data_IF_658684118558
#
_entry.id   IF_658684118558
#
_cell.length_a   1.000
_cell.length_b   1.000
_cell.length_c   1.000
_cell.angle_alpha   90.00
_cell.angle_beta   90.00
_cell.angle_gamma   90.00
#
_symmetry.space_group_name_H-M   'P 1'
#
loop_
_entity.id
_entity.type
_entity.pdbx_description
1 polymer ?
#
# COMPACT_ATOMS: atom_id res chain seq x y z
N UNK A 1 45.48 -55.42 -53.61
CA UNK A 1 45.35 -54.58 -52.21
C UNK A 1 43.92 -53.37 -52.87
N UNK A 2 42.84 -53.89 -52.80
CA UNK A 2 41.86 -52.81 -52.87
C UNK A 2 40.49 -53.05 -51.76
N UNK A 3 40.45 -53.73 -50.56
CA UNK A 3 39.81 -53.93 -49.77
C UNK A 3 39.69 -53.15 -48.81
N UNK A 4 39.89 -51.92 -48.41
CA UNK A 4 39.53 -51.15 -46.67
C UNK A 4 38.39 -49.72 -46.83
N UNK A 5 37.62 -49.93 -48.20
CA UNK A 5 36.83 -48.45 -48.53
C UNK A 5 35.24 -48.76 -47.80
N UNK A 6 34.96 -50.01 -48.26
CA UNK A 6 33.54 -50.15 -48.28
C UNK A 6 32.78 -49.88 -46.57
N UNK A 7 33.68 -50.65 -45.80
CA UNK A 7 33.66 -50.86 -44.06
C UNK A 7 33.20 -49.63 -43.34
N UNK A 8 34.28 -48.59 -43.73
CA UNK A 8 34.26 -47.01 -43.25
C UNK A 8 32.70 -46.06 -43.12
N UNK A 9 31.95 -46.85 -44.59
CA UNK A 9 30.99 -45.84 -44.87
C UNK A 9 29.69 -46.62 -43.83
N UNK A 10 29.91 -48.13 -43.71
CA UNK A 10 28.94 -48.65 -43.51
C UNK A 10 29.34 -48.04 -41.32
N UNK A 11 30.03 -48.42 -40.50
CA UNK A 11 30.61 -48.08 -39.23
C UNK A 11 29.64 -46.50 -39.22
N UNK A 12 30.33 -45.18 -39.87
CA UNK A 12 30.03 -44.29 -40.22
C UNK A 12 28.06 -44.47 -39.45
N UNK A 13 27.34 -44.72 -40.84
CA UNK A 13 26.12 -45.02 -40.50
C UNK A 13 25.37 -45.62 -39.27
N UNK A 14 25.98 -46.71 -39.15
CA UNK A 14 25.62 -47.40 -37.79
C UNK A 14 25.85 -46.48 -36.32
N UNK A 15 27.00 -45.68 -36.43
CA UNK A 15 27.23 -44.97 -35.08
C UNK A 15 26.06 -43.53 -35.47
N UNK A 16 25.89 -42.87 -36.93
CA UNK A 16 24.55 -42.21 -36.78
C UNK A 16 23.27 -42.43 -36.37
N UNK A 17 22.77 -43.66 -36.86
CA UNK A 17 21.55 -44.48 -36.38
C UNK A 17 21.76 -44.58 -35.40
N UNK A 18 22.75 -45.02 -34.43
CA UNK A 18 22.54 -45.36 -32.58
C UNK A 18 22.54 -43.54 -31.76
N UNK A 19 23.46 -42.46 -32.54
CA UNK A 19 23.04 -41.48 -31.64
C UNK A 19 21.37 -40.87 -32.19
N UNK A 20 20.86 -41.03 -33.06
CA UNK A 20 19.73 -40.81 -33.65
C UNK A 20 19.07 -41.37 -32.85
N UNK A 21 18.60 -42.46 -32.38
CA UNK A 21 17.87 -43.39 -31.87
C UNK A 21 18.34 -43.03 -30.18
N UNK A 22 19.26 -42.91 -29.70
CA UNK A 22 19.46 -42.41 -28.56
C UNK A 22 18.72 -41.45 -28.05
N UNK A 23 19.04 -40.00 -28.80
CA UNK A 23 18.34 -38.58 -29.03
C UNK A 23 16.40 -39.13 -28.90
N UNK A 24 16.15 -39.80 -30.19
CA UNK A 24 14.60 -40.06 -29.71
C UNK A 24 14.01 -40.49 -28.56
N UNK A 25 15.05 -41.37 -28.06
CA UNK A 25 14.42 -41.87 -26.75
C UNK A 25 14.51 -41.15 -25.39
N UNK A 26 15.67 -40.40 -25.49
CA UNK A 26 15.83 -39.21 -24.64
C UNK A 26 14.49 -38.22 -24.91
N UNK A 27 14.09 -37.92 -25.86
CA UNK A 27 13.04 -37.16 -25.93
C UNK A 27 11.45 -37.24 -25.79
N UNK A 28 11.19 -39.01 -25.81
CA UNK A 28 10.19 -39.73 -25.57
C UNK A 28 10.58 -39.48 -23.93
N UNK A 29 11.39 -39.81 -23.48
CA UNK A 29 11.30 -40.23 -21.81
C UNK A 29 10.92 -38.61 -21.30
N UNK A 30 10.94 -37.84 -21.82
CA UNK A 30 11.27 -36.20 -21.74
C UNK A 30 9.56 -36.18 -21.71
N UNK A 31 8.94 -36.29 -22.92
CA UNK A 31 7.55 -36.16 -22.72
C UNK A 31 6.87 -37.19 -21.66
N UNK A 32 6.80 -38.05 -21.91
CA UNK A 32 6.46 -38.98 -20.85
C UNK A 32 6.57 -38.64 -19.56
N UNK A 33 7.70 -38.35 -18.96
CA UNK A 33 8.08 -37.31 -17.59
C UNK A 33 6.93 -36.53 -17.28
N UNK A 34 7.07 -35.78 -18.43
CA UNK A 34 6.39 -34.19 -18.45
C UNK A 34 4.78 -34.56 -17.92
N UNK A 35 4.32 -35.76 -18.99
CA UNK A 35 2.75 -36.36 -18.42
C UNK A 35 2.66 -36.82 -17.48
N UNK A 36 3.17 -37.46 -16.79
CA UNK A 36 3.66 -38.11 -15.30
C UNK A 36 3.44 -36.80 -14.22
N UNK A 37 3.83 -35.78 -14.41
CA UNK A 37 3.99 -34.73 -13.30
C UNK A 37 3.13 -33.92 -13.65
N UNK A 38 1.99 -33.91 -14.52
CA UNK A 38 0.82 -33.22 -14.61
C UNK A 38 -0.23 -34.31 -13.61
N UNK A 39 0.11 -34.88 -12.45
CA UNK A 39 -1.49 -35.41 -11.77
C UNK A 39 -2.74 -35.00 -12.88
N UNK A 40 -3.57 -35.81 -13.37
CA UNK A 40 -5.14 -35.53 -13.88
C UNK A 40 -5.81 -35.25 -13.09
N UNK A 41 -5.58 -33.77 -13.29
CA UNK A 41 -6.67 -33.05 -12.37
C UNK A 41 -7.86 -33.53 -11.66
N UNK A 42 -8.12 -34.55 -10.63
CA UNK A 42 -9.40 -34.94 -10.06
C UNK A 42 -10.47 -34.09 -10.31
N UNK A 43 -11.56 -34.30 -10.87
CA UNK A 43 -12.29 -33.79 -11.23
C UNK A 43 -13.15 -34.30 -9.73
N UNK A 44 -13.27 -33.87 -8.70
CA UNK A 44 -14.08 -34.28 -7.68
C UNK A 44 -15.16 -33.85 -7.73
N UNK A 45 -16.37 -34.17 -8.49
CA UNK A 45 -17.68 -34.30 -8.12
C UNK A 45 -17.93 -35.09 -6.85
N UNK A 46 -17.80 -33.50 -5.86
CA UNK A 46 -18.37 -33.82 -4.48
C UNK A 46 -19.43 -32.48 -5.29
N UNK A 47 -20.64 -32.63 -4.40
CA UNK A 47 -22.29 -31.15 -4.42
C UNK A 47 -21.18 -30.32 -4.05
N UNK A 48 -20.70 -29.19 -4.99
CA UNK A 48 -19.41 -28.07 -4.38
C UNK A 48 -19.79 -27.08 -3.64
N UNK A 49 -19.85 -27.26 -2.45
CA UNK A 49 -20.47 -26.07 -1.93
C UNK A 49 -19.10 -25.62 -1.35
N UNK A 50 -18.67 -24.35 -2.07
CA UNK A 50 -17.64 -23.78 -1.49
C UNK A 50 -17.84 -22.37 -0.39
N UNK A 51 -17.80 -22.98 1.02
CA UNK A 51 -17.99 -22.09 1.68
C UNK A 51 -16.19 -21.07 2.18
N UNK A 52 -16.27 -19.93 2.10
CA UNK A 52 -14.90 -19.18 2.52
C UNK A 52 -15.90 -18.07 3.82
N UNK A 53 -14.91 -17.47 4.41
CA UNK A 53 -15.08 -16.73 5.36
C UNK A 53 -15.67 -15.47 4.11
N UNK A 54 -16.77 -14.37 4.24
CA UNK A 54 -17.30 -13.71 3.91
C UNK A 54 -16.26 -12.19 3.48
N UNK A 55 -15.22 -12.29 4.79
CA UNK A 55 -14.71 -11.25 4.94
C UNK A 55 -13.57 -11.48 3.56
N UNK A 56 -13.06 -12.58 3.53
CA UNK A 56 -12.30 -12.73 1.76
C UNK A 56 -13.02 -12.47 0.79
N UNK A 57 -14.45 -12.16 0.92
CA UNK A 57 -14.63 -11.94 -0.58
C UNK A 57 -15.37 -10.56 -0.73
N UNK A 58 -15.51 -9.94 0.54
CA UNK A 58 -15.98 -8.34 0.74
C UNK A 58 -15.01 -7.82 -0.03
N UNK A 59 -15.33 -6.52 -0.94
CA UNK A 59 -14.29 -5.74 -1.60
C UNK A 59 -14.24 -4.24 -1.34
N UNK A 60 -15.51 -4.32 -1.04
CA UNK A 60 -16.32 -2.51 -0.49
C UNK A 60 -17.71 -2.49 0.38
N UNK A 61 -17.44 -2.44 1.76
CA UNK A 61 -18.26 -3.19 2.17
C UNK A 61 -19.69 -2.06 2.10
N UNK A 62 -19.93 -1.10 1.13
CA UNK A 62 -21.10 -0.46 0.86
C UNK A 62 -21.54 -0.71 -0.50
N UNK A 63 -20.84 -1.52 -1.44
CA UNK A 63 -20.83 -1.52 -2.60
C UNK A 63 -21.48 -3.02 -3.21
N UNK A 64 -21.48 -3.80 -2.07
CA UNK A 64 -20.96 -5.35 -2.19
C UNK A 64 -22.17 -5.78 -1.69
N UNK A 65 -23.35 -5.31 -1.01
CA UNK A 65 -24.79 -5.94 -0.59
C UNK A 65 -25.45 -6.65 -1.56
N UNK A 66 -25.01 -6.40 -2.81
CA UNK A 66 -25.86 -7.24 -3.62
C UNK A 66 -25.88 -8.61 -4.26
N UNK A 67 -24.39 -8.91 -3.74
CA UNK A 67 -23.34 -9.91 -4.17
C UNK A 67 -23.84 -11.25 -2.80
N UNK A 68 -23.44 -11.03 -1.78
CA UNK A 68 -24.36 -11.61 -0.55
C UNK A 68 -25.37 -12.10 -0.66
N UNK A 69 -26.23 -11.45 -1.43
CA UNK A 69 -27.94 -11.85 -1.50
C UNK A 69 -28.27 -12.89 -1.91
N UNK A 70 -27.01 -13.89 -3.22
CA UNK A 70 -26.90 -14.75 -3.69
C UNK A 70 -26.48 -15.99 -2.70
N UNK A 71 -25.11 -15.45 -1.92
CA UNK A 71 -25.00 -16.57 -1.10
C UNK A 71 -25.46 -16.86 0.02
N UNK A 72 -25.21 -18.08 0.67
CA UNK A 72 -25.56 -18.79 2.09
C UNK A 72 -25.41 -18.40 2.87
N UNK A 73 -25.46 -17.71 3.91
CA UNK A 73 -24.55 -16.99 5.04
C UNK A 73 -24.70 -18.11 6.49
N UNK A 74 -23.33 -18.92 7.24
CA UNK A 74 -23.64 -19.81 7.84
C UNK A 74 -23.13 -18.67 8.84
N UNK A 75 -23.24 -19.14 10.07
CA UNK A 75 -22.58 -18.69 11.31
C UNK A 75 -21.54 -20.18 11.98
N UNK A 76 -20.44 -19.95 11.63
CA UNK A 76 -19.60 -20.86 12.51
C UNK A 76 -18.85 -20.38 13.96
N UNK A 77 -19.11 -20.51 14.89
CA UNK A 77 -18.95 -19.78 16.13
C UNK A 77 -18.95 -18.18 16.05
N UNK A 78 -17.85 -17.31 15.92
CA UNK A 78 -17.61 -16.26 15.85
C UNK A 78 -17.15 -15.72 14.56
N UNK A 79 -17.03 -16.60 13.36
CA UNK A 79 -16.86 -16.35 11.99
C UNK A 79 -18.52 -16.53 11.50
N UNK A 80 -18.21 -15.48 10.58
CA UNK A 80 -19.39 -15.55 9.65
C UNK A 80 -19.17 -16.32 7.91
N UNK A 81 -19.46 -17.29 7.77
CA UNK A 81 -19.01 -18.10 6.28
C UNK A 81 -20.27 -17.66 4.94
N UNK A 82 -19.55 -17.45 3.76
CA UNK A 82 -20.61 -17.16 3.08
C UNK A 82 -20.32 -18.68 2.03
N UNK A 83 -20.98 -19.13 1.81
CA UNK A 83 -21.51 -20.61 1.42
C UNK A 83 -21.96 -20.49 -0.23
N UNK A 84 -21.16 -20.87 -1.19
CA UNK A 84 -21.83 -21.09 -2.59
C UNK A 84 -22.15 -22.37 -3.08
N UNK A 85 -23.71 -22.60 -3.38
CA UNK A 85 -24.38 -23.43 -4.04
C UNK A 85 -24.02 -23.28 -5.27
N UNK A 86 -23.96 -22.76 -6.25
CA UNK A 86 -24.58 -22.66 -7.44
C UNK A 86 -22.85 -22.35 -8.11
N UNK A 87 -22.52 -23.60 -9.33
CA UNK A 87 -21.11 -23.40 -9.41
C UNK A 87 -20.92 -22.14 -10.62
N UNK A 88 -21.69 -21.58 -11.05
CA UNK A 88 -21.94 -19.99 -11.75
C UNK A 88 -21.39 -19.02 -10.98
N UNK A 89 -21.39 -19.13 -9.65
CA UNK A 89 -21.35 -18.22 -9.08
C UNK A 89 -19.76 -18.49 -8.17
N UNK A 90 -19.34 -19.65 -7.97
CA UNK A 90 -17.49 -19.93 -8.24
C UNK A 90 -16.94 -18.73 -8.70
N UNK A 91 -16.90 -18.53 -10.41
CA UNK A 91 -15.88 -17.43 -11.20
C UNK A 91 -15.94 -16.76 -10.14
N UNK A 92 -17.44 -15.85 -10.30
CA UNK A 92 -17.25 -14.67 -9.52
C UNK A 92 -16.27 -14.13 -8.34
N UNK A 93 -16.82 -15.55 -6.95
CA UNK A 93 -16.24 -15.22 -6.39
C UNK A 93 -14.43 -15.61 -6.16
N UNK A 94 -14.08 -16.42 -6.86
CA UNK A 94 -12.64 -16.93 -7.24
C UNK A 94 -11.86 -15.39 -8.15
N UNK A 95 -12.54 -14.99 -8.65
CA UNK A 95 -12.38 -13.81 -9.79
C UNK A 95 -12.19 -12.35 -8.10
N UNK A 96 -12.79 -12.54 -7.51
CA UNK A 96 -12.96 -11.47 -6.08
C UNK A 96 -12.07 -11.47 -5.30
N UNK A 97 -11.85 -12.81 -4.96
CA UNK A 97 -10.58 -12.85 -4.20
C UNK A 97 -9.32 -13.17 -4.75
N UNK A 98 -8.92 -13.35 -6.04
CA UNK A 98 -7.72 -13.05 -6.75
C UNK A 98 -7.41 -11.57 -6.57
N UNK A 99 -8.34 -10.50 -7.14
CA UNK A 99 -8.79 -9.61 -7.23
C UNK A 99 -8.29 -8.56 -5.59
N UNK A 100 -8.85 -9.28 -4.23
CA UNK A 100 -8.95 -8.43 -3.33
C UNK A 100 -6.79 -8.77 -3.38
N UNK A 101 -6.79 -10.17 -3.05
CA UNK A 101 -5.30 -10.69 -3.44
C UNK A 101 -3.93 -10.10 -3.86
N UNK A 102 -4.37 -9.64 -5.28
CA UNK A 102 -3.82 -8.77 -6.14
C UNK A 102 -3.83 -7.43 -4.90
N UNK A 103 -5.08 -6.59 -4.96
CA UNK A 103 -5.04 -5.49 -3.89
C UNK A 103 -4.25 -5.43 -2.86
N UNK A 104 -4.04 -6.45 -2.65
CA UNK A 104 -2.95 -6.72 -0.76
C UNK A 104 -1.41 -6.66 -1.49
N UNK A 105 -1.45 -7.50 -2.04
CA UNK A 105 -0.08 -7.57 -2.74
C UNK A 105 0.17 -6.37 -3.42
N UNK A 106 -0.28 -5.43 -4.10
CA UNK A 106 -0.21 -4.21 -4.58
C UNK A 106 -0.04 -3.13 -3.37
N UNK A 107 -0.66 -3.07 -2.18
CA UNK A 107 -0.58 -2.35 -1.30
C UNK A 107 1.02 -2.61 -0.19
N UNK A 108 1.52 -4.16 -0.18
CA UNK A 108 2.47 -4.25 0.04
C UNK A 108 4.06 -4.11 -0.40
N UNK A 109 3.54 -3.16 -0.83
CA UNK A 109 4.65 -2.78 -2.06
C UNK A 109 5.30 -3.56 -3.11
N UNK A 110 4.80 -4.46 -3.58
CA UNK A 110 5.21 -5.38 -4.71
C UNK A 110 5.02 -5.10 -6.20
N UNK A 111 5.21 -3.59 -6.64
CA UNK A 111 5.16 -2.88 -7.76
C UNK A 111 6.62 -3.39 -8.53
N UNK A 112 5.94 -4.60 -9.20
CA UNK A 112 7.10 -4.95 -10.10
C UNK A 112 7.19 -3.47 -11.42
N UNK A 113 8.39 -2.99 -11.32
CA UNK A 113 8.95 -2.45 -12.96
C UNK A 113 7.68 -2.02 -13.85
N UNK A 114 6.87 -1.05 -13.08
CA UNK A 114 6.29 -0.38 -14.16
C UNK A 114 7.23 1.04 -14.58
N UNK A 115 7.59 1.01 -16.38
CA UNK A 115 8.76 2.18 -16.49
C UNK A 115 7.78 3.40 -15.97
N UNK A 116 8.72 4.13 -14.57
CA UNK A 116 8.36 5.44 -14.12
C UNK A 116 8.91 6.34 -15.42
N UNK A 117 8.39 7.00 -15.94
CA UNK A 117 8.80 8.00 -17.13
C UNK A 117 8.20 9.46 -16.60
N UNK A 118 9.51 9.68 -15.44
CA UNK A 118 9.50 11.00 -14.93
C UNK A 118 10.04 11.79 -16.10
N UNK A 119 9.00 12.35 -17.01
CA UNK A 119 8.58 13.57 -17.38
C UNK A 119 8.17 14.59 -17.70
N UNK A 120 8.28 15.96 -17.12
CA UNK A 120 7.01 17.01 -17.57
C UNK A 120 6.78 16.94 -18.79
N UNK A 121 5.49 16.69 -18.55
CA UNK A 121 4.40 17.17 -19.84
C UNK A 121 4.24 18.87 -19.35
N UNK A 122 4.58 19.79 -20.29
CA UNK A 122 4.87 20.84 -19.68
C UNK A 122 3.30 22.08 -19.71
N UNK A 123 2.15 21.19 -20.48
CA UNK A 123 1.22 21.77 -20.75
C UNK A 123 0.09 21.98 -20.05
N UNK A 124 0.25 21.28 -18.69
CA UNK A 124 -0.99 21.64 -17.65
C UNK A 124 0.03 21.33 -16.49
N UNK A 125 0.58 23.06 -16.11
CA UNK A 125 1.29 23.42 -14.88
C UNK A 125 -0.28 23.48 -13.66
N UNK A 126 -1.03 22.48 -13.08
CA UNK A 126 -1.60 22.17 -12.26
C UNK A 126 -1.64 22.79 -11.17
N UNK A 127 -0.77 23.79 -10.95
CA UNK A 127 0.17 24.26 -9.66
C UNK A 127 -0.62 23.57 -8.32
N UNK A 128 0.19 22.71 -8.08
CA UNK A 128 0.42 22.04 -6.75
C UNK A 128 1.21 23.28 -5.74
N UNK A 129 0.42 23.05 -5.01
CA UNK A 129 -0.27 24.21 -4.20
C UNK A 129 -0.50 23.62 -2.82
N UNK A 130 0.28 24.72 -1.45
CA UNK A 130 0.47 24.42 -0.38
C UNK A 130 -0.57 24.62 0.66
N UNK A 131 -0.96 23.52 1.15
CA UNK A 131 -1.92 23.03 2.40
C UNK A 131 -1.18 23.35 3.69
N UNK A 132 -1.57 24.70 4.46
CA UNK A 132 -1.21 25.25 5.44
C UNK A 132 -1.66 25.54 7.05
N UNK A 133 -2.19 24.44 7.36
CA UNK A 133 -3.23 24.64 8.50
C UNK A 133 -2.68 25.07 10.16
N UNK A 134 -3.47 25.77 11.09
CA UNK A 134 -3.82 25.50 11.95
C UNK A 134 -4.06 24.70 12.83
N UNK A 135 -3.38 23.84 13.99
CA UNK A 135 -4.18 22.82 14.87
C UNK A 135 -4.73 23.53 15.54
N UNK A 136 -6.12 22.90 15.17
CA UNK A 136 -7.50 23.56 16.60
C UNK A 136 -6.82 22.67 17.95
N UNK A 137 -6.91 23.87 19.06
CA UNK A 137 -7.00 23.19 20.49
C UNK A 137 -7.90 21.94 20.60
N UNK A 138 -6.90 20.88 20.67
CA UNK A 138 -7.87 19.89 20.85
C UNK A 138 -7.76 18.94 22.49
N UNK A 139 -8.33 18.94 23.14
CA UNK A 139 -7.93 18.73 24.37
C UNK A 139 -7.57 17.30 24.80
N UNK A 140 -6.37 16.95 25.48
CA UNK A 140 -6.16 16.54 26.09
C UNK A 140 -6.72 14.83 26.02
N UNK A 141 -6.73 13.87 24.66
CA UNK A 141 -6.87 12.54 24.43
C UNK A 141 -6.31 11.88 25.41
N UNK A 142 -6.32 11.02 26.03
CA UNK A 142 -5.52 9.21 26.53
C UNK A 142 -4.21 8.86 25.05
N UNK A 143 -4.55 9.24 24.26
CA UNK A 143 -4.15 9.07 22.87
C UNK A 143 -2.85 9.56 22.83
N UNK A 144 -1.83 8.51 22.59
CA UNK A 144 0.02 9.22 22.32
C UNK A 144 0.03 9.92 21.42
N UNK A 145 -0.92 9.93 20.23
CA UNK A 145 -0.62 10.90 18.70
C UNK A 145 -2.06 11.40 19.03
N UNK A 146 -1.90 12.35 18.07
CA UNK A 146 -2.94 13.19 17.75
C UNK A 146 -3.19 13.83 16.35
N UNK A 147 -4.05 13.53 15.37
CA UNK A 147 -4.17 13.65 14.32
C UNK A 147 -4.31 15.31 13.95
N UNK A 148 -3.58 15.82 13.16
CA UNK A 148 -3.59 17.82 13.20
C UNK A 148 -4.71 18.04 12.65
N UNK A 149 -5.57 18.71 12.62
CA UNK A 149 -6.93 19.31 11.73
C UNK A 149 -5.77 20.42 10.90
N UNK A 150 -6.82 20.64 9.88
CA UNK A 150 -6.22 21.63 9.21
C UNK A 150 -7.51 22.87 8.52
N UNK A 151 -7.11 24.24 8.10
CA UNK A 151 -8.27 25.45 8.13
C UNK A 151 -8.06 25.36 6.73
N UNK A 152 -9.33 24.83 6.06
CA UNK A 152 -8.82 25.14 4.16
C UNK A 152 -9.86 26.83 4.04
N UNK A 153 -10.02 27.72 5.19
CA UNK A 153 -10.27 28.78 5.00
C UNK A 153 -9.49 29.99 5.17
N UNK A 154 -8.18 29.25 5.39
CA UNK A 154 -6.89 30.51 5.25
C UNK A 154 -6.30 31.29 3.67
N UNK A 155 -6.55 31.85 3.70
CA UNK A 155 -5.52 33.07 2.35
C UNK A 155 -4.53 32.09 1.54
N UNK A 156 -4.49 31.10 2.59
CA UNK A 156 -2.71 30.75 1.95
C UNK A 156 -2.86 29.09 1.78
N UNK A 157 -3.92 28.67 1.88
CA UNK A 157 -5.01 26.80 1.98
C UNK A 157 -5.22 27.11 0.40
N UNK A 158 -5.14 26.29 -0.22
CA UNK A 158 -6.15 25.61 -1.46
C UNK A 158 -5.68 24.26 -1.93
N UNK A 159 -6.96 23.51 -2.34
CA UNK A 159 -6.51 22.04 -2.79
C UNK A 159 -6.28 22.41 -4.54
N UNK A 160 -5.81 21.25 -4.86
CA UNK A 160 -5.46 20.99 -6.32
C UNK A 160 -5.58 19.48 -7.30
N UNK A 161 -4.30 18.89 -6.26
CA UNK A 161 -4.57 17.92 -6.73
C UNK A 161 -4.73 16.70 -5.54
N UNK A 162 -5.07 17.07 -4.83
CA UNK A 162 -6.58 16.26 -3.39
C UNK A 162 -7.74 17.12 -3.07
N UNK A 163 -8.08 16.17 -2.27
CA UNK A 163 -9.38 16.83 -1.95
C UNK A 163 -9.03 16.77 -0.42
N UNK A 164 -9.13 18.14 0.70
CA UNK A 164 -9.11 17.96 1.89
C UNK A 164 -10.63 17.62 2.86
N UNK A 165 -10.78 16.54 3.60
CA UNK A 165 -11.41 15.42 3.85
C UNK A 165 -11.60 14.97 5.28
N UNK A 166 -11.91 15.37 6.51
CA UNK A 166 -11.81 14.68 7.73
C UNK A 166 -10.38 14.86 8.58
N UNK A 167 -9.42 16.07 7.97
CA UNK A 167 -8.69 16.31 8.69
C UNK A 167 -7.33 15.35 7.63
N UNK A 168 -7.50 14.59 6.56
CA UNK A 168 -6.84 14.18 5.34
C UNK A 168 -6.96 14.42 4.21
N UNK A 169 -5.72 14.71 3.32
CA UNK A 169 -5.76 15.03 2.21
C UNK A 169 -6.10 13.63 1.57
N UNK A 170 -7.46 13.53 0.75
CA UNK A 170 -7.62 12.79 0.09
C UNK A 170 -6.92 12.44 -1.62
N UNK A 171 -6.28 11.18 -1.95
CA UNK A 171 -5.39 11.68 -2.88
C UNK A 171 -6.37 11.14 -4.03
N UNK A 172 -6.49 12.44 -5.55
CA UNK A 172 -7.63 12.02 -6.71
C UNK A 172 -7.11 11.56 -7.99
N UNK A 173 -5.60 11.11 -8.27
CA UNK A 173 -4.89 10.37 -9.32
C UNK A 173 -3.65 9.82 -8.57
N UNK A 174 -3.56 8.36 -8.97
CA UNK A 174 -2.59 7.91 -8.93
C UNK A 174 -1.21 8.06 -9.58
N UNK A 175 -0.51 8.79 -8.43
CA UNK A 175 0.66 8.92 -9.19
C UNK A 175 1.63 9.18 -7.99
N UNK A 176 3.27 9.81 -8.44
CA UNK A 176 3.98 10.40 -7.55
C UNK A 176 3.62 11.49 -6.97
N UNK A 177 4.02 11.40 -5.69
CA UNK A 177 3.76 12.59 -5.43
C UNK A 177 5.04 13.34 -3.61
N UNK A 178 5.62 14.54 -4.13
CA UNK A 178 6.21 14.74 -3.23
C UNK A 178 5.20 15.53 -2.17
N UNK A 179 5.35 15.45 -0.96
CA UNK A 179 4.95 15.25 -0.01
C UNK A 179 6.03 15.87 0.94
N UNK A 180 5.80 16.98 1.80
CA UNK A 180 6.08 17.64 2.92
C UNK A 180 5.54 18.04 3.82
N UNK A 181 6.12 18.63 5.05
CA UNK A 181 5.42 19.19 6.23
C UNK A 181 6.62 20.09 7.37
N UNK A 182 5.99 20.85 7.74
CA UNK A 182 6.85 22.23 8.23
C UNK A 182 6.24 22.41 9.90
N UNK A 183 6.64 22.00 10.64
CA UNK A 183 5.78 21.84 11.73
C UNK A 183 6.59 22.63 13.58
N UNK A 184 5.99 23.59 13.70
CA UNK A 184 6.97 24.33 15.20
C UNK A 184 6.31 24.15 16.17
N UNK A 185 7.75 24.05 17.18
CA UNK A 185 6.98 23.36 18.42
C UNK A 185 7.21 24.54 19.12
N UNK A 186 6.67 25.13 20.32
CA UNK A 186 6.99 26.12 21.23
C UNK A 186 6.78 25.71 22.60
N UNK A 187 8.04 26.16 23.07
CA UNK A 187 7.89 25.67 24.64
C UNK A 187 8.49 26.65 25.65
N UNK A 188 7.40 26.79 26.60
CA UNK A 188 7.60 28.22 27.76
C UNK A 188 7.58 27.60 29.22
N UNK A 189 9.15 27.27 29.44
CA UNK A 189 8.87 26.85 30.94
C UNK A 189 8.62 28.16 31.91
N UNK A 190 7.62 27.86 32.41
CA UNK A 190 7.17 28.70 34.07
C UNK A 190 7.05 28.38 34.95
N UNK A 191 7.98 27.34 35.04
CA UNK A 191 8.75 27.05 36.51
C UNK A 191 9.60 25.95 36.55
N UNK A 192 10.59 25.73 37.82
CA UNK A 192 11.51 24.05 37.40
C UNK A 192 10.56 23.09 37.27
N UNK A 193 10.12 22.61 36.33
CA UNK A 193 9.88 21.61 35.99
C UNK A 193 11.00 21.36 34.71
N UNK A 194 11.14 20.24 35.50
CA UNK A 194 12.54 19.00 35.02
C UNK A 194 11.90 18.51 33.46
N UNK A 195 10.43 18.48 33.27
CA UNK A 195 10.16 17.36 32.19
C UNK A 195 10.55 18.14 31.22
N UNK A 196 11.63 17.40 30.46
CA UNK A 196 12.19 17.00 29.35
C UNK A 196 11.93 16.03 28.22
N UNK A 197 10.33 17.24 27.19
CA UNK A 197 9.35 16.59 26.37
C UNK A 197 10.43 16.24 25.16
N UNK A 198 9.95 15.15 24.25
CA UNK A 198 10.39 14.60 23.16
C UNK A 198 9.23 15.57 22.07
N UNK A 199 8.97 15.53 21.05
CA UNK A 199 8.10 16.00 20.27
C UNK A 199 8.33 14.90 19.06
N UNK A 200 7.44 14.55 19.01
CA UNK A 200 7.08 13.60 17.52
C UNK A 200 5.79 14.14 16.19
N UNK A 201 6.16 14.36 15.20
CA UNK A 201 5.42 14.52 13.99
C UNK A 201 5.41 12.91 13.33
N UNK A 202 4.56 12.78 12.47
CA UNK A 202 3.96 11.21 11.97
C UNK A 202 3.22 11.27 10.73
N UNK A 203 3.58 10.99 9.20
CA UNK A 203 2.63 11.42 8.40
C UNK A 203 2.11 9.68 8.26
N UNK A 204 1.24 9.58 8.06
CA UNK A 204 0.04 8.62 8.12
C UNK A 204 -0.35 8.37 6.63
N UNK A 205 -0.37 7.19 5.82
CA UNK A 205 -1.33 6.84 4.64
C UNK A 205 -2.26 5.78 5.27
N UNK A 206 -3.73 6.20 5.27
CA UNK A 206 -4.92 5.16 5.47
C UNK A 206 -5.80 4.60 4.12
N UNK A 207 -5.86 3.47 3.52
CA UNK A 207 -6.52 3.12 2.38
C UNK A 207 -7.92 2.54 2.66
N UNK A 208 -9.01 3.54 2.79
CA UNK A 208 -9.88 3.35 3.01
C UNK A 208 -10.90 1.72 2.72
N UNK A 209 -10.43 1.02 1.69
CA UNK A 209 -10.69 0.02 1.14
C UNK A 209 -10.12 -0.85 0.99
N UNK A 210 -9.23 -1.13 2.20
CA UNK A 210 -8.43 -2.28 3.17
C UNK A 210 -8.94 -2.24 4.69
N UNK A 211 -9.38 -3.64 4.18
CA UNK A 211 -10.05 -4.56 5.63
C UNK A 211 -9.04 -4.22 6.74
N UNK A 212 -7.54 -3.90 6.86
CA UNK A 212 -6.44 -3.65 7.65
C UNK A 212 -6.38 -2.20 8.61
N UNK A 213 -7.24 -2.47 9.06
CA UNK A 213 -7.62 -1.20 10.63
C UNK A 213 -6.51 -0.17 10.45
N UNK A 214 -5.12 -0.16 9.55
CA UNK A 214 -3.61 -0.12 9.95
C UNK A 214 -3.31 0.75 9.24
N UNK A 215 -3.66 2.07 9.80
CA UNK A 215 -2.92 3.52 9.42
C UNK A 215 -0.99 2.62 9.25
N UNK A 216 -0.93 3.26 7.84
CA UNK A 216 0.58 2.83 7.39
C UNK A 216 1.42 4.21 7.81
N UNK A 217 3.00 4.09 8.20
CA UNK A 217 3.47 4.98 8.84
C UNK A 217 4.14 5.60 7.11
N UNK A 218 4.43 6.75 6.73
CA UNK A 218 4.66 6.65 5.91
C UNK A 218 6.58 7.53 5.81
N UNK A 219 6.71 8.57 7.10
CA UNK A 219 7.66 9.00 7.45
C UNK A 219 7.27 9.82 9.39
N UNK A 220 8.61 9.49 9.64
CA UNK A 220 8.43 10.07 11.36
C UNK A 220 9.68 11.21 11.54
N UNK A 221 9.22 12.08 12.35
CA UNK A 221 10.41 12.81 12.99
C UNK A 221 9.63 12.86 13.98
N UNK A 222 11.07 12.91 15.13
CA UNK A 222 11.07 12.69 16.47
C UNK A 222 12.12 13.68 17.04
N UNK A 223 11.92 14.74 18.01
CA UNK A 223 13.16 15.63 18.41
C UNK A 223 13.26 15.50 19.86
N UNK A 224 13.86 16.00 20.52
CA UNK A 224 14.12 16.22 21.71
C UNK A 224 14.22 17.52 22.42
N UNK A 225 13.24 18.53 23.02
CA UNK A 225 13.06 19.32 23.19
C UNK A 225 14.34 19.86 23.97
N UNK A 226 15.04 21.15 23.67
CA UNK A 226 16.06 21.56 24.26
C UNK A 226 16.26 21.78 25.92
N UNK A 227 17.27 21.60 26.46
CA UNK A 227 17.16 21.80 27.87
C UNK A 227 17.16 23.33 28.21
N UNK A 228 16.32 23.91 29.68
CA UNK A 228 15.84 25.07 29.70
C UNK A 228 17.45 25.25 30.28
N UNK A 229 17.38 26.26 30.11
CA UNK A 229 18.78 27.60 30.97
C UNK A 229 18.27 28.00 31.89
N UNK A 230 17.12 29.02 32.22
CA UNK A 230 16.90 29.67 32.71
C UNK A 230 15.39 29.39 32.99
N UNK A 231 14.65 29.84 33.96
CA UNK A 231 13.32 30.05 34.38
C UNK A 231 12.22 30.46 33.44
N UNK A 232 12.76 31.41 32.32
CA UNK A 232 12.15 32.00 31.54
C UNK A 232 12.78 31.51 29.92
N UNK A 233 13.39 30.92 29.80
CA UNK A 233 14.13 30.07 28.71
C UNK A 233 12.75 29.90 27.59
N UNK A 234 12.34 30.48 26.34
CA UNK A 234 12.17 29.70 25.56
C UNK A 234 12.46 28.88 24.71
N UNK A 235 12.19 27.67 23.97
CA UNK A 235 12.65 26.80 23.14
C UNK A 235 12.14 26.75 22.31
N UNK A 236 12.04 26.50 20.98
CA UNK A 236 11.64 26.58 19.67
C UNK A 236 12.15 25.33 18.90
N UNK A 237 11.09 23.97 18.33
CA UNK A 237 11.94 22.96 18.23
C UNK A 237 10.98 22.91 16.55
N UNK A 238 11.49 22.38 15.64
CA UNK A 238 11.35 22.14 14.34
C UNK A 238 10.96 20.71 14.12
N UNK A 239 9.79 20.33 13.22
CA UNK A 239 9.96 18.98 12.89
C UNK A 239 9.68 19.20 10.94
N UNK A 240 11.00 19.24 10.66
CA UNK A 240 10.73 19.19 8.89
C UNK A 240 10.75 17.49 8.14
N UNK A 241 9.96 17.29 7.29
CA UNK A 241 9.62 15.85 6.47
C UNK A 241 9.21 16.48 5.42
N UNK A 242 9.87 15.39 4.67
CA UNK A 242 9.93 15.50 2.93
C UNK A 242 10.23 14.54 2.45
N UNK A 243 9.40 13.73 1.30
CA UNK A 243 9.81 12.21 0.65
C UNK A 243 8.43 12.13 -0.31
N UNK A 244 8.97 11.76 -1.07
CA UNK A 244 8.18 11.25 -2.55
C UNK A 244 7.72 9.50 -2.42
N UNK A 245 5.97 10.19 -2.26
CA UNK A 245 5.76 8.35 -2.29
C UNK A 245 4.89 8.07 -3.65
N UNK A 246 4.66 6.86 -3.89
CA UNK A 246 3.53 6.70 -4.78
C UNK A 246 2.42 6.53 -4.34
N UNK A 247 0.95 7.37 -4.38
CA UNK A 247 -0.36 7.25 -3.52
C UNK A 247 -1.45 6.84 -4.59
N UNK A 248 -2.63 6.12 -4.42
CA UNK A 248 -3.20 5.75 -5.53
C UNK A 248 -4.16 6.83 -5.13
N UNK A 249 -5.46 6.58 -6.01
CA UNK A 249 -6.55 7.24 -5.85
C UNK A 249 -7.30 6.90 -4.78
N UNK A 250 -8.01 7.78 -3.86
CA UNK A 250 -8.65 7.50 -2.79
C UNK A 250 -8.13 6.64 -1.49
N UNK A 251 -6.51 6.97 -1.94
CA UNK A 251 -5.46 7.35 -0.50
C UNK A 251 -5.59 8.59 0.19
N UNK A 252 -5.76 8.19 1.53
CA UNK A 252 -5.77 9.01 2.66
C UNK A 252 -4.64 9.87 3.64
N UNK A 253 -3.26 10.56 3.25
CA UNK A 253 -2.54 11.32 3.98
C UNK A 253 -3.46 12.37 4.99
N UNK A 254 -2.58 12.12 6.15
CA UNK A 254 -2.45 12.90 7.71
C UNK A 254 -1.49 12.80 8.21
N UNK A 255 -1.25 13.53 9.29
CA UNK A 255 -0.58 13.79 10.57
C UNK A 255 -0.90 13.56 11.55
N UNK A 256 -0.18 13.31 12.42
CA UNK A 256 -0.26 12.98 13.83
C UNK A 256 0.83 13.42 14.84
N UNK A 257 0.77 14.27 15.95
CA UNK A 257 1.76 14.95 16.78
C UNK A 257 1.53 14.50 18.14
N UNK A 258 2.59 14.24 18.79
CA UNK A 258 2.60 13.61 20.17
C UNK A 258 2.29 14.56 21.07
N UNK A 259 2.43 16.19 20.61
CA UNK A 259 1.99 16.95 21.55
C UNK A 259 1.53 18.55 21.07
N UNK A 260 0.47 18.40 20.42
CA UNK A 260 -0.17 19.15 19.70
C UNK A 260 -0.50 20.80 20.42
N UNK A 261 -0.49 20.36 22.02
CA UNK A 261 -0.56 21.90 22.47
C UNK A 261 0.75 22.89 22.91
N UNK A 262 1.64 22.28 22.29
CA UNK A 262 2.91 22.91 21.59
C UNK A 262 3.98 23.50 20.78
N UNK A 263 2.20 22.92 19.57
CA UNK A 263 2.34 23.52 17.88
C UNK A 263 2.30 25.08 18.19
N UNK A 264 3.04 25.82 17.26
CA UNK A 264 3.26 27.54 17.26
C UNK A 264 1.65 27.72 16.74
N UNK A 265 0.90 28.67 17.40
CA UNK A 265 -0.39 29.32 16.90
C UNK A 265 -0.86 29.96 15.81
N UNK A 266 0.68 30.24 15.58
CA UNK A 266 0.54 30.92 14.20
C UNK A 266 0.82 30.05 12.85
N UNK A 267 -0.40 29.54 12.39
CA UNK A 267 -0.73 29.08 10.88
C UNK A 267 0.82 28.89 9.81
N UNK A 268 0.99 30.19 9.84
CA UNK A 268 2.03 30.56 8.75
C UNK A 268 3.27 29.65 8.98
N UNK A 269 3.30 29.13 10.35
CA UNK A 269 4.75 28.48 10.67
C UNK A 269 4.14 26.91 10.85
N UNK A 270 2.95 26.38 10.66
CA UNK A 270 2.75 24.92 10.54
C UNK A 270 2.11 24.68 8.89
N UNK A 271 2.86 23.64 8.50
CA UNK A 271 2.71 23.78 6.77
C UNK A 271 2.60 21.94 6.46
N UNK A 272 1.70 21.51 5.84
CA UNK A 272 1.19 19.85 5.25
C UNK A 272 1.18 20.25 3.72
N UNK A 273 1.90 19.92 3.06
CA UNK A 273 1.07 19.91 1.32
C UNK A 273 2.03 18.50 0.85
N UNK A 274 0.91 18.56 -0.48
CA UNK A 274 1.99 17.76 -1.49
C UNK A 274 1.83 18.15 -2.61
N UNK A 275 1.96 17.85 -3.80
CA UNK A 275 2.10 17.92 -5.09
C UNK A 275 2.82 16.48 -5.65
N UNK A 276 2.22 16.43 -7.29
CA UNK A 276 2.14 15.52 -8.09
C UNK A 276 3.60 15.63 -8.70
N UNK A 277 4.53 14.81 -8.92
CA UNK A 277 6.06 14.68 -9.83
C UNK A 277 5.78 14.27 -10.67
#
# INVERSE_FOLDING_TARGET
MSCSARNVSLLKYLVFLHLFLSLLLSLVLAVIANFRLHPTKQVVRADLQLCVTCQQIELNPTEDIWIFSNLSIERDGSSVQCCLTKFADIREIVARMVERKRRLKLSEGYVKDLPITCGPDDNNKGNSKLVGILPIAQNKSDQYMVKVQWNMHSSASFTGSALYVNDSLQILESAFYYIYTNLVYRQEWKNNSEEFGTFCSVLYRHIPMTETKYDTILMQSCNSLCKPYSIHSKCVGYSHMESVFFLKNGDEVYIKVSDPERLDENERNNIFGLFRT
#
